data_IF_933410072256
#
_entry.id   IF_933410072256
#
_cell.length_a   1.000
_cell.length_b   1.000
_cell.length_c   1.000
_cell.angle_alpha   90.00
_cell.angle_beta   90.00
_cell.angle_gamma   90.00
#
_symmetry.space_group_name_H-M   'P 1'
#
loop_
_entity.id
_entity.type
_entity.pdbx_description
1 polymer ?
#
# COMPACT_ATOMS: atom_id res chain seq x y z
N UNK A 1 -9.16 -1.16 8.83
CA UNK A 1 -7.97 -0.52 8.48
C UNK A 1 -7.29 -1.35 7.83
N UNK A 2 -6.62 -1.26 6.91
CA UNK A 2 -5.53 -2.14 6.09
C UNK A 2 -3.98 -1.75 6.11
N UNK A 3 -3.07 -2.90 6.77
CA UNK A 3 -1.36 -2.38 6.75
C UNK A 3 -1.07 -2.79 5.75
N UNK A 4 -0.59 -2.26 4.69
CA UNK A 4 -0.01 -2.56 3.34
C UNK A 4 1.37 -3.24 4.07
N UNK A 5 1.74 -4.33 3.69
CA UNK A 5 3.13 -4.80 3.90
C UNK A 5 3.75 -5.30 2.85
N UNK A 6 5.14 -5.65 2.59
CA UNK A 6 6.04 -6.01 1.53
C UNK A 6 5.78 -7.43 1.47
N UNK A 7 5.18 -8.15 0.24
CA UNK A 7 5.18 -9.75 0.14
C UNK A 7 6.72 -10.30 0.58
N UNK A 8 7.59 -9.83 0.22
CA UNK A 8 8.66 -9.98 -0.24
C UNK A 8 9.48 -10.27 1.69
N UNK A 9 9.74 -8.86 1.96
CA UNK A 9 10.35 -9.30 3.58
C UNK A 9 9.29 -8.66 4.62
N UNK A 10 8.14 -9.12 4.45
CA UNK A 10 6.50 -8.79 5.54
C UNK A 10 6.79 -7.45 5.97
N UNK A 11 7.46 -6.63 5.89
CA UNK A 11 7.57 -5.41 6.53
C UNK A 11 6.53 -4.48 6.08
N UNK A 12 5.95 -3.79 7.48
CA UNK A 12 5.01 -2.67 7.52
C UNK A 12 5.26 -1.10 6.42
N UNK A 13 4.64 -0.93 5.18
CA UNK A 13 5.00 -0.06 3.97
C UNK A 13 4.11 1.37 4.88
N UNK A 14 2.65 0.92 4.49
CA UNK A 14 1.89 1.55 5.16
C UNK A 14 0.42 1.58 5.71
N UNK A 15 0.11 2.55 6.37
CA UNK A 15 -1.54 2.13 6.94
C UNK A 15 -2.52 2.54 5.49
N UNK A 16 -3.43 1.98 5.02
CA UNK A 16 -4.39 2.34 4.06
C UNK A 16 -6.18 2.08 4.56
N UNK A 17 -6.84 3.27 4.32
CA UNK A 17 -8.05 3.28 4.78
C UNK A 17 -8.57 2.80 3.56
N UNK A 18 -8.99 1.49 3.83
CA UNK A 18 -10.17 1.21 2.20
C UNK A 18 -11.56 0.95 3.07
N UNK A 19 -12.41 2.11 2.16
CA UNK A 19 -13.10 2.88 2.12
C UNK A 19 -14.44 1.78 1.49
N UNK A 20 -14.16 1.31 0.86
CA UNK A 20 -15.08 -0.08 -0.26
C UNK A 20 -14.95 -1.10 -0.21
N UNK A 21 -16.17 -2.13 -1.08
CA UNK A 21 -15.75 -3.49 -1.28
C UNK A 21 -14.85 -3.83 -2.84
N UNK A 22 -13.85 -3.13 -3.12
CA UNK A 22 -13.90 -3.62 -4.34
C UNK A 22 -12.09 -3.70 -4.44
N UNK A 23 -10.83 -4.57 -5.20
CA UNK A 23 -10.10 -4.66 -4.84
C UNK A 23 -9.27 -3.60 -4.80
N UNK A 24 -8.17 -3.84 -3.79
CA UNK A 24 -6.63 -2.54 -3.63
C UNK A 24 -5.87 -2.87 -4.67
N UNK A 25 -6.25 -2.52 -6.10
CA UNK A 25 -5.72 -2.25 -7.10
C UNK A 25 -4.92 -0.74 -7.12
N UNK A 26 -5.69 0.23 -6.88
CA UNK A 26 -5.65 1.56 -6.39
C UNK A 26 -5.19 2.33 -5.02
N UNK A 27 -4.43 2.47 -4.35
CA UNK A 27 -4.28 3.14 -3.17
C UNK A 27 -4.10 4.32 -3.21
N UNK A 28 -5.23 5.20 -3.26
CA UNK A 28 -5.36 6.72 -3.52
C UNK A 28 -4.45 7.56 -2.25
N UNK A 29 -3.59 8.28 -2.54
CA UNK A 29 -2.82 9.18 -1.36
C UNK A 29 -3.80 9.69 -0.33
N UNK A 30 -4.86 10.15 -0.32
CA UNK A 30 -5.84 10.95 0.54
C UNK A 30 -6.21 9.91 1.57
N UNK A 31 -6.49 8.46 1.29
CA UNK A 31 -6.29 7.71 1.91
C UNK A 31 -5.51 6.51 2.78
N UNK A 32 -4.21 7.54 2.60
CA UNK A 32 -2.97 6.73 3.37
C UNK A 32 -2.82 7.04 4.57
N UNK A 33 -3.37 6.82 5.97
CA UNK A 33 -3.33 7.34 7.03
C UNK A 33 -1.44 7.24 7.81
N UNK A 34 -0.80 6.90 7.32
CA UNK A 34 0.48 6.77 7.92
C UNK A 34 1.39 5.91 7.06
N UNK A 35 2.67 6.86 6.82
CA UNK A 35 3.69 5.81 5.97
C UNK A 35 4.53 5.20 7.06
N UNK A 36 5.41 3.90 6.69
CA UNK A 36 6.47 3.85 7.45
C UNK A 36 7.81 3.51 6.52
N UNK A 37 8.00 2.13 5.90
CA UNK A 37 9.44 1.82 5.50
C UNK A 37 9.50 1.85 4.34
N UNK A 38 8.10 2.76 3.29
CA UNK A 38 8.24 2.57 1.89
C UNK A 38 9.09 3.51 1.34
N UNK A 39 9.66 3.63 0.28
CA UNK A 39 10.70 4.95 -0.72
C UNK A 39 10.03 4.76 -1.44
N UNK A 40 10.23 6.13 -2.25
CA UNK A 40 9.71 6.48 -3.60
C UNK A 40 10.93 7.33 -4.49
N UNK A 41 11.31 6.35 -5.35
CA UNK A 41 12.39 6.74 -6.31
C UNK A 41 11.52 6.96 -7.94
N UNK A 42 11.50 8.28 -8.01
CA UNK A 42 10.73 9.18 -8.89
C UNK A 42 9.22 8.55 -9.35
N UNK A 43 9.00 7.67 -9.86
CA UNK A 43 7.45 7.36 -10.03
C UNK A 43 7.45 5.97 -9.71
N UNK A 44 8.36 5.56 -9.43
CA UNK A 44 8.23 3.71 -8.41
C UNK A 44 8.50 3.87 -7.09
N UNK A 45 7.57 3.22 -6.30
CA UNK A 45 7.12 2.75 -4.99
C UNK A 45 8.18 1.96 -4.79
N UNK A 46 9.09 1.42 -3.86
CA UNK A 46 10.59 0.68 -3.47
C UNK A 46 10.09 0.43 -1.81
N UNK A 47 10.26 -0.88 -1.80
CA UNK A 47 10.39 -1.22 -0.43
C UNK A 47 11.68 -1.35 -0.13
N UNK A 48 12.27 -0.94 1.06
CA UNK A 48 13.95 -0.93 1.71
C UNK A 48 14.31 -2.23 1.33
N UNK A 49 13.53 -3.41 0.86
CA UNK A 49 14.17 -4.44 0.43
C UNK A 49 14.58 -4.74 -0.76
N UNK A 50 14.54 -3.54 -1.62
CA UNK A 50 14.85 -3.43 -2.86
C UNK A 50 13.48 -3.73 -3.93
N UNK A 51 12.39 -4.73 -3.55
CA UNK A 51 11.30 -4.34 -4.40
C UNK A 51 10.04 -3.74 -4.68
N UNK A 52 9.68 -3.69 -6.03
CA UNK A 52 8.88 -2.29 -6.60
C UNK A 52 7.52 -3.32 -5.55
N UNK A 53 6.97 -2.43 -5.09
CA UNK A 53 5.62 -2.29 -4.74
C UNK A 53 4.67 -1.90 -5.44
N UNK A 54 5.03 -0.56 -6.10
CA UNK A 54 4.33 -0.01 -6.98
C UNK A 54 4.45 0.90 -8.16
N UNK A 55 4.01 1.55 -8.59
CA UNK A 55 4.26 2.92 -9.33
C UNK A 55 3.43 3.85 -9.10
N UNK A 56 3.62 5.50 -8.55
CA UNK A 56 3.30 6.29 -8.24
C UNK A 56 2.37 6.94 -9.84
N UNK A 57 0.73 6.70 -9.62
CA UNK A 57 0.57 7.82 -10.65
C UNK A 57 -0.51 8.88 -10.24
N UNK A 58 0.27 9.65 -9.62
CA UNK A 58 0.44 11.15 -9.79
C UNK A 58 -0.98 11.34 -8.13
N UNK A 59 -2.20 10.93 -8.09
CA UNK A 59 -3.06 10.68 -7.18
C UNK A 59 -3.30 9.44 -6.89
N UNK A 60 -2.90 8.72 -7.13
CA UNK A 60 -2.83 7.25 -6.44
C UNK A 60 -1.57 6.53 -7.16
N UNK A 61 -1.44 5.46 -6.28
CA UNK A 61 -0.13 4.29 -6.36
C UNK A 61 -1.13 3.02 -6.96
N UNK A 62 -0.46 3.10 -8.46
CA UNK A 62 -0.71 1.58 -8.98
C UNK A 62 0.04 0.35 -8.18
N UNK A 63 -0.52 -0.48 -7.52
CA UNK A 63 -0.21 -1.47 -6.65
C UNK A 63 0.20 -2.33 -7.58
N UNK A 64 1.39 -3.41 -7.70
CA UNK A 64 1.49 -4.43 -8.21
C UNK A 64 0.69 -5.74 -7.59
N UNK A 65 -0.09 -6.39 -8.10
CA UNK A 65 -0.12 -7.85 -7.84
C UNK A 65 0.84 -8.47 -7.52
N UNK A 66 0.89 -9.07 -5.88
CA UNK A 66 1.64 -9.88 -5.86
C UNK A 66 3.22 -9.68 -5.23
N UNK A 67 3.40 -8.51 -5.50
CA UNK A 67 4.51 -7.35 -4.93
C UNK A 67 3.85 -7.16 -3.63
N UNK A 68 2.90 -6.75 -3.17
CA UNK A 68 2.30 -6.35 -1.65
C UNK A 68 1.51 -7.78 -0.96
N UNK A 69 1.82 -7.58 0.35
CA UNK A 69 0.30 -8.23 1.36
C UNK A 69 0.10 -7.58 1.66
N UNK A 70 -1.30 -7.58 2.86
CA UNK A 70 -2.26 -6.45 3.15
C UNK A 70 -2.50 -7.39 4.58
N UNK A 71 -2.47 -7.09 5.65
CA UNK A 71 -2.83 -7.40 6.93
C UNK A 71 -4.16 -6.68 7.38
N UNK A 72 -5.01 -6.88 8.15
CA UNK A 72 -6.37 -5.98 8.76
C UNK A 72 -7.13 -6.36 8.20
N UNK A 73 -8.44 -6.37 9.58
CA UNK A 73 -9.48 -6.21 9.07
C UNK A 73 -10.55 -5.06 8.63
N UNK A 74 -11.51 -5.03 7.55
CA UNK A 74 -11.80 -3.72 7.40
C UNK A 74 -12.45 -3.26 8.74
N UNK A 75 -12.47 -1.56 9.15
CA UNK A 75 -13.24 -1.09 9.96
C UNK A 75 -14.77 -0.99 9.95
N UNK A 76 -15.28 -2.24 10.31
CA UNK A 76 -16.63 -2.15 10.40
C UNK A 76 -17.01 -1.23 11.14
N UNK A 77 -17.66 0.05 10.85
CA UNK A 77 -18.27 0.86 11.30
C UNK A 77 -19.67 0.93 12.27
N UNK A 78 -19.72 0.62 13.21
CA UNK A 78 -19.99 -0.03 14.23
C UNK A 78 -21.40 1.68 14.68
#
# INVERSE_FOLDING_TARGET
MLTILCAACKTKLWKYEKRGHGHVVRCHKERISKWYKAELLGHKVYCRCGKPIGVDKDSYYRMISGAFTHTGTKKNKK
#
